data_IF_341117282502
#
_entry.id   IF_341117282502
#
_cell.length_a   1.000
_cell.length_b   1.000
_cell.length_c   1.000
_cell.angle_alpha   90.00
_cell.angle_beta   90.00
_cell.angle_gamma   90.00
#
_symmetry.space_group_name_H-M   'P 1'
#
loop_
_entity.id
_entity.type
_entity.pdbx_description
1 polymer ?
#
# COMPACT_ATOMS: atom_id res chain seq x y z
N UNK A 1 -20.19 50.73 -38.68
CA UNK A 1 -21.30 50.44 -37.81
C UNK A 1 -19.65 49.22 -36.63
N UNK A 2 -19.41 49.48 -35.60
CA UNK A 2 -18.26 49.07 -34.78
C UNK A 2 -18.71 47.33 -34.02
N UNK A 3 -18.23 46.45 -34.06
CA UNK A 3 -18.07 44.91 -33.89
C UNK A 3 -17.80 44.81 -32.33
N UNK A 4 -18.10 45.32 -30.98
CA UNK A 4 -17.51 45.23 -30.01
C UNK A 4 -17.78 43.35 -29.64
N UNK A 5 -16.88 42.69 -29.70
CA UNK A 5 -16.71 41.55 -29.54
C UNK A 5 -16.07 41.26 -28.02
N UNK A 6 -17.18 40.98 -26.90
CA UNK A 6 -17.10 40.93 -25.76
C UNK A 6 -16.28 39.37 -25.53
N UNK A 7 -14.86 39.86 -25.28
CA UNK A 7 -13.99 38.41 -24.45
C UNK A 7 -14.34 38.28 -23.26
N UNK A 8 -15.58 37.30 -22.89
CA UNK A 8 -15.64 36.78 -21.15
C UNK A 8 -14.58 36.12 -21.09
N UNK A 9 -12.79 36.70 -20.45
CA UNK A 9 -12.04 35.84 -19.87
C UNK A 9 -12.43 34.77 -18.95
N UNK A 10 -12.82 33.92 -18.74
CA UNK A 10 -12.98 32.88 -17.88
C UNK A 10 -11.70 32.56 -17.26
N UNK A 11 -11.49 33.40 -15.93
CA UNK A 11 -10.74 32.54 -15.07
C UNK A 11 -10.89 31.71 -14.90
N UNK A 12 -9.34 30.66 -16.02
CA UNK A 12 -9.39 29.42 -14.76
C UNK A 12 -8.90 29.39 -14.05
N UNK A 13 -9.57 29.54 -12.65
CA UNK A 13 -8.74 29.40 -11.13
C UNK A 13 -8.12 28.12 -11.07
N UNK A 14 -7.56 27.76 -11.24
CA UNK A 14 -6.18 26.52 -11.00
C UNK A 14 -7.10 25.99 -9.60
N UNK A 15 -7.92 24.54 -9.91
CA UNK A 15 -8.02 24.08 -9.14
C UNK A 15 -6.48 23.37 -8.32
N UNK A 16 -6.06 24.12 -7.43
CA UNK A 16 -5.26 23.21 -7.00
C UNK A 16 -5.98 22.02 -5.79
N UNK A 17 -6.07 20.78 -6.12
CA UNK A 17 -6.36 19.70 -5.57
C UNK A 17 -6.01 19.86 -4.33
N UNK A 18 -6.67 19.68 -3.23
CA UNK A 18 -5.87 19.37 -2.02
C UNK A 18 -5.37 18.33 -1.88
N UNK A 19 -3.57 17.58 -1.37
CA UNK A 19 -3.49 16.72 -1.67
C UNK A 19 -3.97 15.45 -0.95
N UNK A 20 -4.14 14.30 -1.32
CA UNK A 20 -4.66 12.79 -0.84
C UNK A 20 -3.70 12.98 0.60
N UNK A 21 -2.48 13.43 0.48
CA UNK A 21 -1.70 12.56 1.87
C UNK A 21 -2.23 13.56 2.89
N UNK A 22 -2.67 12.38 3.72
CA UNK A 22 -2.96 13.25 5.37
C UNK A 22 -1.86 14.21 5.92
N UNK A 23 -2.47 14.71 6.76
CA UNK A 23 -1.57 15.59 7.55
C UNK A 23 -1.54 14.73 8.57
N UNK A 24 -0.59 14.97 10.05
CA UNK A 24 -0.91 14.14 10.87
C UNK A 24 -0.05 15.24 11.99
N UNK A 25 -0.49 15.37 13.46
CA UNK A 25 0.28 16.16 14.51
C UNK A 25 0.47 15.36 15.33
N UNK A 26 1.97 15.90 16.17
CA UNK A 26 2.04 14.99 17.38
C UNK A 26 1.36 14.47 18.13
N UNK A 27 0.18 15.54 18.08
CA UNK A 27 -1.25 15.70 19.09
C UNK A 27 -2.51 14.68 18.56
N UNK A 28 -2.02 14.10 17.62
CA UNK A 28 -3.10 13.36 16.41
C UNK A 28 -2.74 11.93 16.26
N UNK A 29 -1.41 12.03 16.10
CA UNK A 29 -0.72 10.96 15.58
C UNK A 29 -1.01 9.05 15.96
N UNK A 30 -0.85 8.84 17.66
CA UNK A 30 -0.92 7.83 17.99
C UNK A 30 -2.97 7.46 17.62
N UNK A 31 -3.55 8.66 17.55
CA UNK A 31 -5.00 8.16 17.48
C UNK A 31 -5.56 7.43 16.32
N UNK A 32 -5.01 8.36 15.46
CA UNK A 32 -5.10 7.95 13.70
C UNK A 32 -4.38 6.85 13.02
N UNK A 33 -3.10 6.56 13.57
CA UNK A 33 -2.35 5.62 12.80
C UNK A 33 -2.87 4.58 13.16
N UNK A 34 -3.84 3.97 14.43
CA UNK A 34 -4.52 2.63 14.40
C UNK A 34 -5.63 2.45 13.64
N UNK A 35 -6.40 3.54 12.91
CA UNK A 35 -7.19 3.47 11.90
C UNK A 35 -6.82 2.80 10.44
N UNK A 36 -5.82 2.24 10.64
CA UNK A 36 -5.59 2.38 9.26
C UNK A 36 -4.26 0.71 9.32
N UNK A 37 -5.15 -0.42 9.22
CA UNK A 37 -4.65 -1.85 8.65
C UNK A 37 -3.19 -1.81 8.22
N UNK A 38 -2.94 -0.65 7.02
CA UNK A 38 -1.48 -0.48 6.39
C UNK A 38 -1.36 1.21 6.25
N UNK A 39 -0.36 1.61 6.61
CA UNK A 39 -0.45 3.10 6.44
C UNK A 39 1.15 3.12 6.50
N UNK A 40 1.35 4.00 5.22
CA UNK A 40 2.75 4.83 5.12
C UNK A 40 2.90 6.23 5.63
N UNK A 41 4.06 6.67 6.88
CA UNK A 41 3.93 8.27 7.16
C UNK A 41 5.64 8.91 6.71
N UNK A 42 5.28 9.63 6.35
CA UNK A 42 6.58 10.53 5.87
C UNK A 42 6.79 11.11 6.99
N UNK A 43 7.89 11.14 7.59
CA UNK A 43 8.49 12.10 8.45
C UNK A 43 9.51 12.77 8.01
N UNK A 44 9.05 14.27 8.46
CA UNK A 44 9.81 15.04 7.34
C UNK A 44 10.05 16.69 8.48
N UNK A 45 10.59 17.08 7.61
CA UNK A 45 11.28 18.56 8.15
C UNK A 45 11.08 19.49 6.89
N UNK A 46 10.55 20.84 7.09
CA UNK A 46 10.47 21.90 5.77
C UNK A 46 11.53 22.20 5.42
N UNK A 47 12.69 22.37 5.83
CA UNK A 47 13.65 22.36 5.19
C UNK A 47 15.05 21.64 4.94
N UNK A 48 14.55 20.04 4.64
CA UNK A 48 15.06 19.03 4.43
C UNK A 48 14.88 19.01 2.96
N UNK A 49 16.10 19.55 2.16
CA UNK A 49 16.40 18.89 0.53
C UNK A 49 15.91 17.24 0.07
N UNK A 50 15.78 16.68 1.06
CA UNK A 50 15.43 15.35 0.23
C UNK A 50 13.93 14.93 0.38
N UNK A 51 13.21 15.67 1.54
CA UNK A 51 11.89 15.49 1.93
C UNK A 51 11.46 16.39 0.46
N UNK A 52 11.65 17.45 0.58
CA UNK A 52 11.20 18.38 -0.47
C UNK A 52 11.53 17.62 -1.76
N UNK A 53 12.32 16.66 -2.68
CA UNK A 53 12.41 15.86 -2.97
C UNK A 53 11.23 14.92 -3.55
N UNK A 54 11.14 14.59 -2.43
CA UNK A 54 10.25 13.01 -2.11
C UNK A 54 9.04 13.56 -2.23
N UNK A 55 8.16 14.54 -1.72
CA UNK A 55 6.89 15.33 -1.73
C UNK A 55 6.19 15.32 -3.06
N UNK A 56 6.55 15.73 -4.05
CA UNK A 56 6.18 15.38 -5.30
C UNK A 56 5.61 13.63 -5.77
N UNK A 57 6.52 12.93 -5.75
CA UNK A 57 6.78 11.25 -5.62
C UNK A 57 5.56 11.02 -4.83
N UNK A 58 5.73 11.05 -3.83
CA UNK A 58 4.83 10.97 -2.60
C UNK A 58 3.21 11.31 -2.62
N UNK A 59 2.90 12.24 -2.75
CA UNK A 59 1.80 12.98 -3.49
C UNK A 59 0.78 11.96 -4.35
N UNK A 60 1.99 12.08 -5.61
CA UNK A 60 1.43 11.45 -6.57
C UNK A 60 1.44 9.78 -6.15
N UNK A 61 2.00 9.22 -5.62
CA UNK A 61 1.71 7.70 -5.55
C UNK A 61 0.00 7.85 -4.07
N UNK A 62 0.01 8.91 -2.97
CA UNK A 62 -1.04 9.22 -2.26
C UNK A 62 -2.31 9.25 -3.30
N UNK A 63 -2.24 9.76 -4.41
CA UNK A 63 -3.50 9.73 -5.21
C UNK A 63 -3.75 8.51 -5.94
N UNK A 64 -2.72 7.94 -5.88
CA UNK A 64 -2.82 6.36 -6.90
C UNK A 64 -3.01 5.48 -5.97
N UNK A 65 -2.94 5.35 -4.20
CA UNK A 65 -3.12 4.63 -3.71
C UNK A 65 -4.32 4.91 -3.03
N UNK A 66 -5.17 5.86 -3.02
CA UNK A 66 -6.42 6.59 -2.57
C UNK A 66 -7.48 5.10 -2.33
N UNK A 67 -8.22 4.57 -1.21
CA UNK A 67 -8.91 3.75 -0.83
C UNK A 67 -8.05 2.24 -0.65
N UNK A 68 -6.74 2.16 -0.75
CA UNK A 68 -5.69 1.02 -0.99
C UNK A 68 -4.84 1.37 0.84
N UNK A 69 -3.74 2.19 0.49
CA UNK A 69 -2.98 2.07 1.34
C UNK A 69 -3.40 3.72 2.02
N UNK A 70 -3.34 4.23 3.15
CA UNK A 70 -3.20 5.60 3.56
C UNK A 70 -2.03 6.10 3.21
N UNK A 71 -1.86 6.87 2.69
CA UNK A 71 -0.41 8.35 3.42
C UNK A 71 -0.47 9.43 4.13
N UNK A 72 0.80 9.73 4.96
CA UNK A 72 0.58 10.36 5.63
C UNK A 72 1.65 11.15 6.29
N UNK A 73 1.78 12.17 6.56
CA UNK A 73 2.64 13.06 7.07
C UNK A 73 2.72 13.91 7.78
N UNK A 74 3.98 13.71 9.14
CA UNK A 74 4.07 14.70 10.36
C UNK A 74 5.65 15.43 10.09
N UNK A 75 5.20 16.86 10.87
CA UNK A 75 6.43 17.35 10.73
C UNK A 75 7.08 17.24 11.82
N UNK A 76 8.60 16.84 11.94
CA UNK A 76 9.40 16.44 12.85
C UNK A 76 10.06 17.18 13.39
N UNK A 77 10.04 18.66 12.91
CA UNK A 77 10.94 20.12 13.77
C UNK A 77 10.33 20.46 14.88
N UNK A 78 9.88 20.05 15.66
CA UNK A 78 8.96 20.32 16.96
C UNK A 78 9.05 18.92 18.43
N UNK A 79 9.19 17.60 17.40
CA UNK A 79 9.39 16.22 18.29
C UNK A 79 10.26 15.46 18.11
N UNK A 80 11.42 14.49 18.37
CA UNK A 80 12.12 13.56 17.98
C UNK A 80 10.74 11.89 17.67
N UNK A 81 9.89 12.11 16.93
CA UNK A 81 9.20 10.70 16.58
C UNK A 81 9.84 9.33 16.62
N UNK A 82 8.96 8.04 17.22
CA UNK A 82 9.66 7.21 17.54
C UNK A 82 8.95 6.39 16.96
N UNK A 83 10.28 5.63 15.64
CA UNK A 83 10.25 4.83 14.69
C UNK A 83 9.32 3.72 14.40
N UNK A 84 8.19 3.86 13.91
CA UNK A 84 7.66 2.55 13.92
C UNK A 84 7.81 1.37 12.69
N UNK A 85 9.43 1.09 12.29
CA UNK A 85 10.10 0.05 11.67
C UNK A 85 10.34 0.86 10.35
N UNK A 86 11.38 0.60 9.60
CA UNK A 86 12.30 1.63 8.58
C UNK A 86 11.53 1.02 7.33
N UNK A 87 11.06 1.79 6.70
CA UNK A 87 10.64 2.06 5.13
C UNK A 87 12.14 1.59 4.54
N UNK A 88 11.90 0.66 3.81
CA UNK A 88 13.24 0.37 2.63
C UNK A 88 12.62 -0.01 1.38
N UNK A 89 11.64 0.49 0.94
CA UNK A 89 11.13 0.70 -0.48
C UNK A 89 11.34 1.97 -1.14
N UNK A 90 11.26 1.85 -2.73
CA UNK A 90 11.61 3.26 -3.69
C UNK A 90 11.20 4.30 -3.34
N UNK A 91 12.15 5.36 -3.49
CA UNK A 91 11.03 6.85 -3.32
C UNK A 91 10.60 7.41 -4.51
N UNK A 92 10.24 6.51 -5.73
CA UNK A 92 9.56 6.90 -6.75
C UNK A 92 7.67 6.85 -6.75
N UNK A 93 6.96 7.48 -7.57
CA UNK A 93 5.59 7.17 -7.00
C UNK A 93 5.71 5.62 -7.58
N UNK A 94 6.20 5.31 -8.53
CA UNK A 94 6.01 3.67 -9.59
C UNK A 94 6.37 3.06 -8.17
N UNK A 95 7.53 2.88 -7.53
CA UNK A 95 8.09 2.11 -6.17
C UNK A 95 7.46 1.95 -5.26
N UNK A 96 6.56 3.20 -4.94
CA UNK A 96 5.50 3.06 -3.50
C UNK A 96 4.63 2.86 -3.80
N UNK A 97 4.24 3.01 -4.90
CA UNK A 97 2.74 2.13 -4.74
C UNK A 97 2.85 1.00 -5.37
N UNK A 98 3.93 0.27 -5.79
CA UNK A 98 3.87 -0.91 -6.41
C UNK A 98 4.22 -1.66 -4.75
N UNK A 99 5.57 -1.25 -4.43
CA UNK A 99 5.80 -1.42 -2.64
C UNK A 99 4.90 -1.84 -2.23
N UNK A 100 3.71 -0.72 -1.78
CA UNK A 100 2.60 -0.52 -0.94
C UNK A 100 1.21 -1.48 -1.07
N UNK A 101 1.21 -1.74 -2.37
CA UNK A 101 0.53 -2.35 -3.18
C UNK A 101 0.48 -4.54 -2.99
N UNK A 102 1.98 -4.34 -2.81
CA UNK A 102 2.60 -5.14 -2.51
C UNK A 102 2.44 -6.02 -1.01
N UNK A 103 2.61 -4.99 -0.30
CA UNK A 103 2.12 -5.03 1.18
C UNK A 103 0.75 -4.85 1.49
N UNK A 104 -0.36 -4.30 0.86
CA UNK A 104 -1.64 -4.28 1.43
C UNK A 104 -2.76 -5.54 0.71
N UNK A 105 -1.52 -6.08 -0.54
CA UNK A 105 -2.38 -7.10 -1.18
C UNK A 105 -2.55 -8.77 0.45
N UNK A 106 -3.09 -9.38 0.27
CA UNK A 106 -3.69 -10.26 0.93
C UNK A 106 -2.39 -11.43 1.46
N UNK A 107 -2.19 -11.48 2.48
CA UNK A 107 -1.05 -12.33 3.15
C UNK A 107 -0.57 -13.75 2.80
N UNK A 108 -1.58 -14.58 2.07
CA UNK A 108 -2.12 -15.22 0.92
C UNK A 108 -2.86 -15.29 -0.59
N UNK A 109 -2.67 -15.31 -1.30
CA UNK A 109 -3.10 -15.49 -2.16
C UNK A 109 -4.87 -16.68 -2.47
N UNK A 110 -5.60 -16.84 -2.51
CA UNK A 110 -6.61 -17.43 -2.72
C UNK A 110 -6.73 -18.62 -4.13
N UNK A 111 -6.14 -19.86 -4.04
CA UNK A 111 -5.89 -20.41 -5.74
C UNK A 111 -7.63 -21.26 -5.12
N UNK A 112 -8.34 -20.60 -7.13
CA UNK A 112 -9.09 -21.15 -7.14
C UNK A 112 -9.34 -22.64 -8.49
N UNK A 113 -8.35 -22.65 -9.12
CA UNK A 113 -8.15 -23.64 -10.19
C UNK A 113 -6.66 -24.48 -10.38
N UNK A 114 -6.67 -25.20 -10.79
CA UNK A 114 -4.93 -26.11 -11.16
C UNK A 114 -3.96 -25.17 -12.11
N UNK A 115 -4.43 -23.64 -12.72
CA UNK A 115 -4.51 -23.08 -13.34
C UNK A 115 -3.60 -21.69 -12.38
N UNK A 116 -4.43 -21.75 -11.92
CA UNK A 116 -4.23 -20.46 -10.47
C UNK A 116 -2.86 -20.99 -9.68
N UNK A 117 -2.55 -22.67 -9.64
CA UNK A 117 -1.63 -22.97 -8.56
C UNK A 117 -0.47 -23.20 -9.78
N UNK A 118 -0.67 -23.48 -10.83
CA UNK A 118 0.48 -24.02 -11.64
C UNK A 118 1.58 -22.35 -12.21
N UNK A 119 0.47 -20.98 -12.49
CA UNK A 119 0.71 -19.66 -12.31
C UNK A 119 1.65 -19.35 -11.33
N UNK A 120 1.48 -19.41 -10.35
CA UNK A 120 2.14 -18.62 -8.78
C UNK A 120 2.84 -19.69 -8.35
N UNK A 121 3.05 -21.11 -8.87
CA UNK A 121 4.01 -21.80 -8.90
C UNK A 121 5.62 -21.73 -9.80
N UNK A 122 4.92 -21.45 -11.07
CA UNK A 122 5.87 -21.06 -11.89
C UNK A 122 6.77 -20.29 -11.64
N UNK A 123 6.45 -19.33 -10.79
CA UNK A 123 7.42 -18.39 -10.37
C UNK A 123 8.57 -18.63 -9.26
N UNK A 124 10.29 -18.10 -9.89
CA UNK A 124 11.24 -18.69 -9.68
C UNK A 124 11.26 -18.16 -8.07
N UNK A 125 10.44 -17.34 -7.08
CA UNK A 125 10.53 -16.99 -5.68
C UNK A 125 10.24 -18.35 -4.90
N UNK A 126 10.57 -18.65 -3.84
CA UNK A 126 10.09 -19.17 -2.63
C UNK A 126 8.72 -19.26 -2.33
N UNK A 127 8.04 -20.11 -2.57
CA UNK A 127 6.76 -20.60 -2.42
C UNK A 127 5.99 -21.38 -1.08
N UNK A 128 4.70 -20.83 -0.38
CA UNK A 128 4.33 -21.77 0.59
C UNK A 128 2.97 -21.63 0.40
N UNK A 129 2.23 -23.13 -0.05
CA UNK A 129 0.50 -23.35 -0.17
C UNK A 129 0.31 -23.77 1.09
N UNK A 130 -0.48 -23.21 1.32
CA UNK A 130 -1.71 -24.17 2.13
C UNK A 130 -2.50 -24.88 1.77
N UNK A 131 -2.71 -25.84 1.86
CA UNK A 131 -4.46 -26.87 1.43
C UNK A 131 -5.24 -26.95 2.65
N UNK A 132 -6.35 -26.45 2.70
CA UNK A 132 -7.22 -26.75 4.11
C UNK A 132 -8.74 -27.15 3.55
N UNK A 133 -9.23 -28.34 4.25
CA UNK A 133 -10.66 -28.40 4.07
C UNK A 133 -11.77 -27.20 3.62
N UNK A 134 -11.33 -26.52 5.27
CA UNK A 134 -12.25 -25.19 5.23
C UNK A 134 -11.65 -24.23 5.72
N UNK A 135 -12.18 -23.08 6.27
CA UNK A 135 -11.39 -21.98 6.73
C UNK A 135 -11.32 -22.07 8.24
N UNK A 136 -10.95 -23.28 8.54
CA UNK A 136 -10.24 -23.72 10.27
C UNK A 136 -9.35 -22.59 10.55
N UNK A 137 -9.25 -23.01 11.36
CA UNK A 137 -8.30 -22.34 13.08
C UNK A 137 -6.49 -22.44 12.35
N UNK A 138 -6.50 -23.34 11.49
CA UNK A 138 -5.27 -23.75 11.31
C UNK A 138 -4.78 -22.87 9.58
N UNK A 139 -5.95 -22.69 9.02
CA UNK A 139 -5.79 -21.64 7.70
C UNK A 139 -5.64 -20.15 8.40
N UNK A 140 -5.81 -20.12 9.86
CA UNK A 140 -6.28 -18.74 10.22
C UNK A 140 -4.70 -18.24 10.42
N UNK A 141 -3.85 -19.54 11.29
CA UNK A 141 -2.80 -19.05 11.74
C UNK A 141 -1.64 -19.15 10.46
N UNK A 142 -2.14 -20.39 9.36
CA UNK A 142 -1.42 -20.10 8.07
C UNK A 142 -1.21 -18.27 7.45
N UNK A 143 -2.72 -17.88 7.37
CA UNK A 143 -2.57 -16.39 7.30
C UNK A 143 -1.58 -15.31 8.19
N UNK A 144 -1.67 -15.81 9.21
CA UNK A 144 -0.94 -14.89 10.24
C UNK A 144 0.65 -15.37 9.78
N UNK A 145 1.22 -16.23 9.97
CA UNK A 145 2.45 -16.59 9.20
C UNK A 145 2.68 -15.92 8.07
N UNK A 146 1.74 -15.67 6.91
CA UNK A 146 2.39 -15.45 5.88
C UNK A 146 2.33 -13.79 5.73
N UNK A 147 1.46 -13.34 6.94
CA UNK A 147 1.46 -11.48 6.95
C UNK A 147 3.01 -11.65 7.53
N UNK A 148 3.40 -12.38 8.29
CA UNK A 148 4.52 -12.18 9.29
C UNK A 148 5.99 -12.65 8.36
N UNK A 149 5.72 -13.03 7.21
CA UNK A 149 6.80 -13.64 6.56
C UNK A 149 6.45 -13.57 4.77
N UNK A 150 5.58 -12.66 4.84
CA UNK A 150 5.35 -11.49 3.41
C UNK A 150 6.49 -11.10 2.44
N UNK A 151 7.30 -10.63 3.30
CA UNK A 151 9.06 -9.99 2.76
C UNK A 151 9.96 -11.27 2.11
N UNK A 152 9.83 -12.32 2.57
CA UNK A 152 10.67 -13.35 2.59
C UNK A 152 10.37 -14.59 1.37
N UNK A 153 8.39 -14.63 1.38
CA UNK A 153 7.90 -15.56 0.82
C UNK A 153 6.46 -15.41 0.52
N UNK A 154 6.16 -15.76 -0.56
CA UNK A 154 5.44 -15.93 -0.94
C UNK A 154 4.18 -16.64 -0.93
N UNK A 155 3.01 -16.59 -0.27
CA UNK A 155 1.93 -17.29 0.60
C UNK A 155 0.94 -17.47 -0.45
N UNK A 156 0.47 -18.89 -0.60
CA UNK A 156 -1.02 -19.24 -1.62
C UNK A 156 -1.44 -20.19 -0.55
N UNK A 157 -2.83 -19.76 -0.47
CA UNK A 157 -4.11 -20.99 -0.13
C UNK A 157 -4.85 -21.48 -0.76
N UNK A 158 -5.02 -22.67 -0.48
CA UNK A 158 -6.70 -23.26 -1.50
C UNK A 158 -7.62 -23.82 -0.20
N UNK A 159 -8.67 -23.83 -0.43
CA UNK A 159 -9.94 -24.50 -0.10
C UNK A 159 -10.96 -25.42 -1.21
N UNK A 160 -10.04 -25.11 -2.38
CA UNK A 160 -10.27 -26.40 -3.92
C UNK A 160 -10.46 -27.60 -3.29
N UNK A 161 -11.20 -28.95 -2.97
CA UNK A 161 -11.20 -29.89 -2.84
C UNK A 161 -10.40 -30.59 -4.20
N UNK A 162 -10.46 -29.65 -5.29
CA UNK A 162 -9.85 -30.73 -6.58
C UNK A 162 -8.33 -30.18 -6.45
N UNK A 163 -8.29 -29.67 -6.19
CA UNK A 163 -6.19 -29.03 -5.70
C UNK A 163 -6.29 -29.75 -4.49
N UNK A 164 -6.65 -29.89 -3.63
CA UNK A 164 -6.26 -30.55 -1.88
C UNK A 164 -6.23 -32.20 -2.12
N UNK A 165 -7.16 -32.73 -3.01
CA UNK A 165 -7.23 -33.99 -3.87
C UNK A 165 -6.22 -34.52 -4.58
N UNK A 166 -5.85 -33.77 -5.49
CA UNK A 166 -4.73 -33.61 -6.57
C UNK A 166 -3.12 -33.57 -5.77
N UNK A 167 -2.71 -32.93 -4.15
CA UNK A 167 -2.22 -32.79 -3.95
C UNK A 167 -1.96 -33.29 -2.27
N UNK A 168 -2.96 -34.39 -2.21
CA UNK A 168 -3.22 -35.02 -0.72
C UNK A 168 -2.17 -36.77 -0.92
N UNK A 169 -0.55 -36.51 -0.95
CA UNK A 169 0.24 -37.46 -0.49
C UNK A 169 0.50 -37.56 0.45
#
# INVERSE_FOLDING_TARGET
MLRVALLCLAALGGLSSASDVLEFTDDDFDSRIGDHDLILVEFFAPWCGHCKRLAPEYEAAATRLKGTVALAKVDCTANNGEETGPYDGPRTSDGIVSFLKKQAGPASVELKSAEDLDKFTSDQDASVIGFFSDSSADQAEFLKAASALRESYRFAHTNNPDLISANAE
#
